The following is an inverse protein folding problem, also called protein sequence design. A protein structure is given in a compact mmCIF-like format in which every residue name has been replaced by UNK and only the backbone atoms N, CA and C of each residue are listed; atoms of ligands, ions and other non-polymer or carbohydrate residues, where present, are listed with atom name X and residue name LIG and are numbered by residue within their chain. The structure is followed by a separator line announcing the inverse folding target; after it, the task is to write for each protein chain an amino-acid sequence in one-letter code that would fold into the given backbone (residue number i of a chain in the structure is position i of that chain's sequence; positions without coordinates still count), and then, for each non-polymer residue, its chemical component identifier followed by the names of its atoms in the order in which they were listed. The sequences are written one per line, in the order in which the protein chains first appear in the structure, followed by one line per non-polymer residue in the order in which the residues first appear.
data_IF_306163929384
#
_entry.id   IF_306163929384
#
_cell.length_a   1.000
_cell.length_b   1.000
_cell.length_c   1.000
_cell.angle_alpha   90.00
_cell.angle_beta   90.00
_cell.angle_gamma   90.00
#
_symmetry.space_group_name_H-M   'P 1'
#
loop_
_entity.id
_entity.type
_entity.pdbx_description
1 polymer ?
#
# COMPACT_ATOMS: atom_id res chain seq x y z
N UNK A 1 -2.78 9.95 15.93
CA UNK A 1 -1.71 8.95 15.00
C UNK A 1 -2.25 7.84 14.87
N UNK A 2 -2.77 7.00 15.47
CA UNK A 2 -3.56 5.52 14.57
C UNK A 2 -4.20 6.02 13.17
N UNK A 3 -5.17 6.94 13.04
CA UNK A 3 -6.02 7.37 11.71
C UNK A 3 -5.10 7.71 10.80
N UNK A 4 -3.88 8.68 10.87
CA UNK A 4 -2.73 8.83 10.10
C UNK A 4 -2.26 7.92 9.31
N UNK A 5 -1.80 6.87 9.99
CA UNK A 5 -0.92 5.49 10.13
C UNK A 5 -1.63 4.72 9.25
N UNK A 6 -3.88 4.42 9.59
CA UNK A 6 -4.38 3.91 8.64
C UNK A 6 -4.57 4.42 7.31
N UNK A 7 -4.33 6.04 7.50
CA UNK A 7 -4.73 6.41 5.75
C UNK A 7 -3.32 6.33 4.91
N UNK A 8 -2.19 6.61 5.66
CA UNK A 8 -0.34 6.08 5.04
C UNK A 8 -0.62 4.85 4.39
N UNK A 9 -0.81 3.95 4.64
CA UNK A 9 -1.27 2.43 4.62
C UNK A 9 -2.19 2.54 3.62
N UNK A 10 -2.78 2.61 3.50
CA UNK A 10 -4.18 2.59 2.27
C UNK A 10 -3.36 3.62 1.15
N UNK A 11 -2.83 4.48 1.39
CA UNK A 11 -2.29 5.41 0.35
C UNK A 11 -1.22 4.65 -0.50
N UNK A 12 -0.10 3.78 0.28
CA UNK A 12 0.68 2.57 -0.03
C UNK A 12 0.01 1.49 -0.64
N UNK A 13 -1.33 1.05 -0.13
CA UNK A 13 -1.46 0.01 -0.77
C UNK A 13 -2.09 0.15 -2.07
N UNK A 14 -2.38 1.66 -2.63
CA UNK A 14 -3.19 1.88 -3.66
C UNK A 14 -1.96 2.32 -4.60
N UNK A 15 -0.68 3.29 -4.27
CA UNK A 15 0.23 3.48 -5.06
C UNK A 15 0.90 2.89 -5.56
N UNK A 16 1.28 1.41 -5.64
CA UNK A 16 1.44 0.38 -6.43
C UNK A 16 0.46 0.19 -7.67
N UNK A 17 -0.58 -0.25 -7.67
CA UNK A 17 -1.76 -0.11 -8.83
C UNK A 17 -2.18 0.60 -9.36
N UNK A 18 -1.66 2.27 -8.74
CA UNK A 18 -1.91 3.58 -9.35
C UNK A 18 -0.43 3.75 -10.19
N UNK A 19 0.35 3.48 -10.03
CA UNK A 19 1.87 3.41 -10.28
C UNK A 19 2.09 2.84 -11.44
N UNK A 20 1.45 1.71 -11.66
CA UNK A 20 1.57 0.82 -12.46
C UNK A 20 0.47 1.28 -13.70
N UNK A 21 -0.88 1.67 -13.69
CA UNK A 21 -1.97 2.53 -14.69
C UNK A 21 -0.95 3.26 -15.17
N UNK A 22 -0.34 4.26 -14.33
CA UNK A 22 0.01 5.82 -15.29
C UNK A 22 1.22 5.66 -15.93
N UNK A 23 2.11 4.25 -15.74
CA UNK A 23 2.89 3.51 -16.14
C UNK A 23 2.82 3.21 -17.57
N UNK A 24 1.84 2.48 -18.14
CA UNK A 24 1.77 1.46 -18.81
C UNK A 24 0.13 1.14 -19.61
N UNK A 25 -0.65 2.03 -18.67
CA UNK A 25 -1.92 2.40 -19.19
C UNK A 25 -3.07 0.80 -18.60
N UNK A 26 -2.26 -0.01 -18.19
CA UNK A 26 -2.68 -1.48 -17.52
C UNK A 26 -2.66 -1.79 -16.05
N UNK A 27 -4.04 -1.64 -15.39
CA UNK A 27 -3.82 -2.65 -14.00
C UNK A 27 -3.79 -3.98 -14.31
N UNK A 28 -2.63 -4.95 -14.03
CA UNK A 28 -2.47 -5.92 -13.59
C UNK A 28 -2.50 -6.62 -12.22
N UNK A 29 -3.42 -7.89 -12.18
CA UNK A 29 -3.92 -8.35 -10.80
C UNK A 29 -2.39 -8.21 -9.78
N UNK A 30 -1.30 -8.98 -10.61
CA UNK A 30 0.40 -8.81 -9.20
C UNK A 30 0.39 -7.58 -8.95
N UNK A 31 0.11 -6.18 -9.37
CA UNK A 31 0.26 -4.99 -8.63
C UNK A 31 -0.67 -4.48 -7.65
N UNK A 32 -2.12 -5.19 -7.70
CA UNK A 32 -3.14 -5.07 -6.84
C UNK A 32 -2.24 -5.75 -5.54
N UNK A 33 -2.00 -6.95 -5.76
CA UNK A 33 -1.71 -7.63 -4.45
C UNK A 33 -0.45 -7.27 -3.80
N UNK A 34 0.13 -6.95 -4.93
CA UNK A 34 1.75 -6.25 -4.05
C UNK A 34 1.20 -4.89 -3.48
N UNK A 35 0.63 -4.14 -3.98
CA UNK A 35 0.12 -2.93 -3.30
C UNK A 35 -0.57 -3.05 -2.34
N UNK A 36 -1.65 -4.28 -2.32
CA UNK A 36 -2.11 -4.37 -0.76
C UNK A 36 -1.51 -4.83 0.68
N UNK A 37 -0.44 -5.94 -0.06
CA UNK A 37 0.37 -6.79 0.83
C UNK A 37 1.69 -5.25 1.56
N UNK A 38 2.17 -4.71 1.17
CA UNK A 38 2.98 -3.46 1.51
C UNK A 38 1.29 -2.67 2.36
N UNK A 39 0.31 -2.06 1.73
CA UNK A 39 -0.48 -1.43 2.47
C UNK A 39 -0.59 -2.36 4.09
N UNK A 40 -1.22 -3.57 3.95
CA UNK A 40 -1.11 -4.37 5.21
C UNK A 40 -0.08 -4.50 6.29
N UNK A 41 1.33 -4.86 5.82
CA UNK A 41 2.44 -5.05 6.97
C UNK A 41 3.15 -3.31 7.43
N UNK A 42 2.14 -2.30 6.34
CA UNK A 42 2.17 -1.11 6.96
C UNK A 42 1.15 -0.78 8.12
N UNK A 43 0.01 -1.35 7.57
CA UNK A 43 -0.88 -1.55 9.21
C UNK A 43 -0.91 -1.94 9.89
N UNK A 44 -0.12 -3.00 9.97
CA UNK A 44 0.18 -3.60 11.40
C UNK A 44 1.13 -3.64 12.05
N UNK A 45 2.61 -3.29 11.35
CA UNK A 45 3.75 -3.23 11.99
C UNK A 45 3.95 -2.04 11.99
N UNK A 46 3.70 -1.04 11.41
CA UNK A 46 4.20 0.19 10.93
C UNK A 46 5.65 0.62 9.86
N UNK A 47 5.65 1.80 9.72
CA UNK A 47 6.86 2.05 8.71
C UNK A 47 8.10 1.36 8.69
N UNK A 48 8.30 0.53 10.31
CA UNK A 48 9.44 0.32 10.77
C UNK A 48 9.62 -1.17 10.99
N UNK A 49 8.68 -1.95 10.80
CA UNK A 49 8.27 -2.72 11.54
C UNK A 49 7.55 -3.56 12.70
N UNK A 50 8.21 -2.39 13.60
CA UNK A 50 7.40 -2.58 15.04
C UNK A 50 5.94 -2.54 15.48
N UNK A 51 5.70 -3.36 15.99
CA UNK A 51 4.41 -3.35 16.67
C UNK A 51 3.65 -2.12 17.29
N UNK A 52 3.27 -1.32 16.83
CA UNK A 52 2.30 0.18 17.58
C UNK A 52 1.11 -0.14 18.35
#
# INVERSE_FOLDING_TARGET
MKTLHRLASLIVAVAAPAATYLASGEVRFEFIILGAVIGFAYWYWGPTGALL
#
